data_IF_098859550578
#
_entry.id   IF_098859550578
#
_cell.length_a   1.000
_cell.length_b   1.000
_cell.length_c   1.000
_cell.angle_alpha   90.00
_cell.angle_beta   90.00
_cell.angle_gamma   90.00
#
_symmetry.space_group_name_H-M   'P 1'
#
loop_
_entity.id
_entity.type
_entity.pdbx_description
1 polymer ?
#
# COMPACT_ATOMS: atom_id res chain seq x y z
N UNK A 1 -47.32 -57.21 4.15
CA UNK A 1 -46.12 -57.61 3.83
C UNK A 1 -45.39 -56.39 3.01
N UNK A 2 -45.64 -55.13 2.94
CA UNK A 2 -45.23 -54.08 2.17
C UNK A 2 -44.41 -52.79 2.81
N UNK A 3 -45.12 -53.09 4.30
CA UNK A 3 -44.43 -51.48 5.24
C UNK A 3 -42.92 -51.80 4.94
N UNK A 4 -42.10 -52.88 5.46
CA UNK A 4 -41.15 -52.79 5.47
C UNK A 4 -39.82 -52.66 4.66
N UNK A 5 -40.45 -52.31 2.87
CA UNK A 5 -39.68 -52.53 2.15
C UNK A 5 -39.46 -50.88 1.96
N UNK A 6 -40.68 -50.33 2.32
CA UNK A 6 -40.80 -48.93 1.92
C UNK A 6 -40.05 -48.37 2.99
N UNK A 7 -39.74 -48.89 3.68
CA UNK A 7 -39.20 -48.01 5.39
C UNK A 7 -37.58 -47.98 4.67
N UNK A 8 -37.46 -49.77 4.38
CA UNK A 8 -36.18 -49.71 3.83
C UNK A 8 -35.25 -48.79 2.92
N UNK A 9 -36.05 -48.52 1.36
CA UNK A 9 -36.12 -47.47 0.54
C UNK A 9 -35.56 -45.98 0.79
N UNK A 10 -36.49 -45.81 1.95
CA UNK A 10 -36.83 -44.17 2.45
C UNK A 10 -35.33 -44.02 3.33
N UNK A 11 -34.66 -45.35 4.17
CA UNK A 11 -33.58 -45.11 4.66
C UNK A 11 -32.55 -45.17 3.87
N UNK A 12 -32.42 -46.06 3.06
CA UNK A 12 -31.23 -45.42 1.89
C UNK A 12 -31.00 -44.41 1.18
N UNK A 13 -32.17 -43.69 0.58
CA UNK A 13 -32.36 -42.75 0.41
C UNK A 13 -32.17 -41.01 1.11
N UNK A 14 -32.15 -41.44 2.37
CA UNK A 14 -31.48 -40.26 3.52
C UNK A 14 -30.18 -40.52 3.36
N UNK A 15 -29.63 -41.86 3.89
CA UNK A 15 -27.92 -42.17 3.79
C UNK A 15 -27.37 -41.24 2.42
N UNK A 16 -27.96 -41.70 1.02
CA UNK A 16 -27.46 -41.17 0.49
C UNK A 16 -27.16 -39.46 0.09
N UNK A 17 -28.15 -38.75 0.75
CA UNK A 17 -28.49 -37.39 0.42
C UNK A 17 -28.04 -37.05 1.56
N UNK A 18 -27.50 -38.23 2.87
CA UNK A 18 -26.54 -37.64 4.03
C UNK A 18 -24.83 -38.03 3.37
N UNK A 19 -24.81 -38.60 2.43
CA UNK A 19 -23.36 -38.63 1.83
C UNK A 19 -23.23 -37.35 1.11
N UNK A 20 -24.21 -37.22 -0.06
CA UNK A 20 -24.07 -36.11 -1.15
C UNK A 20 -23.83 -34.96 -0.48
N UNK A 21 -24.67 -34.70 1.16
CA UNK A 21 -24.47 -33.22 1.62
C UNK A 21 -22.76 -33.52 2.32
N UNK A 22 -22.83 -34.44 2.54
CA UNK A 22 -20.79 -34.72 3.11
C UNK A 22 -19.95 -34.42 2.29
N UNK A 23 -20.21 -34.50 0.79
CA UNK A 23 -19.40 -34.20 -0.59
C UNK A 23 -19.51 -32.56 -0.43
N UNK A 24 -21.16 -32.28 -0.38
CA UNK A 24 -20.98 -30.79 -0.72
C UNK A 24 -20.33 -30.22 0.27
N UNK A 25 -20.29 -30.61 1.36
CA UNK A 25 -19.64 -29.52 2.36
C UNK A 25 -18.40 -30.09 2.77
N UNK A 26 -17.30 -30.32 1.37
CA UNK A 26 -16.12 -31.01 0.99
C UNK A 26 -15.77 -29.36 -0.14
N UNK A 27 -16.29 -28.26 -0.24
CA UNK A 27 -15.99 -27.12 -0.47
C UNK A 27 -14.80 -26.61 0.56
N UNK A 28 -13.48 -26.80 0.03
CA UNK A 28 -13.03 -26.08 0.50
C UNK A 28 -12.55 -24.85 1.47
N UNK A 29 -13.37 -24.68 2.31
CA UNK A 29 -13.15 -23.39 3.36
C UNK A 29 -11.59 -24.02 3.91
N UNK A 30 -9.89 -23.61 2.90
CA UNK A 30 -9.45 -23.95 3.20
C UNK A 30 -9.18 -23.06 4.76
N UNK A 31 -8.74 -23.46 5.68
CA UNK A 31 -8.58 -22.27 7.02
C UNK A 31 -7.69 -21.23 6.54
N UNK A 32 -7.77 -19.82 6.85
CA UNK A 32 -7.44 -18.85 5.74
C UNK A 32 -6.09 -18.91 6.68
N UNK A 33 -6.04 -19.32 8.09
CA UNK A 33 -4.83 -19.77 9.11
C UNK A 33 -3.27 -20.71 8.02
N UNK A 34 -3.81 -21.10 6.93
CA UNK A 34 -2.92 -22.01 6.05
C UNK A 34 -1.85 -21.54 5.51
N UNK A 35 -1.77 -20.37 4.93
CA UNK A 35 -1.30 -18.78 4.51
C UNK A 35 -1.10 -17.94 4.84
N UNK A 36 -0.04 -17.54 5.82
CA UNK A 36 0.27 -16.27 6.65
C UNK A 36 0.83 -15.32 5.76
N UNK A 37 0.26 -14.63 5.19
CA UNK A 37 0.84 -13.65 4.29
C UNK A 37 0.96 -12.29 4.80
N UNK A 38 0.56 -12.14 6.24
CA UNK A 38 0.48 -10.67 7.33
C UNK A 38 1.91 -11.22 8.03
N UNK A 39 1.66 -9.68 8.40
CA UNK A 39 2.57 -9.78 9.45
C UNK A 39 1.64 -8.82 10.52
N UNK A 40 1.34 -8.86 11.77
CA UNK A 40 0.25 -8.68 12.64
C UNK A 40 1.32 -7.62 12.92
N UNK A 41 2.60 -7.83 13.67
CA UNK A 41 3.33 -6.59 14.53
C UNK A 41 4.52 -5.83 13.14
N UNK A 42 3.97 -5.00 12.74
CA UNK A 42 4.73 -4.26 11.57
C UNK A 42 5.82 -3.41 12.46
N UNK A 43 5.55 -3.39 13.74
CA UNK A 43 6.66 -2.42 14.87
C UNK A 43 8.50 -2.74 14.26
N UNK A 44 8.09 -4.00 14.24
CA UNK A 44 9.49 -4.98 14.20
C UNK A 44 9.81 -4.98 12.76
N UNK A 45 9.43 -4.82 11.73
CA UNK A 45 9.72 -4.49 10.08
C UNK A 45 10.95 -2.97 10.52
N UNK A 46 11.77 -3.59 9.94
CA UNK A 46 12.99 -2.65 9.70
C UNK A 46 13.30 -2.14 8.63
N UNK A 47 12.86 -3.31 7.73
CA UNK A 47 13.60 -2.79 5.54
C UNK A 47 12.46 -3.65 5.26
N UNK A 48 11.62 -2.94 4.12
CA UNK A 48 11.23 -3.56 3.18
C UNK A 48 11.80 -3.20 1.67
N UNK A 49 12.02 -4.72 1.41
CA UNK A 49 13.02 -4.27 -0.54
C UNK A 49 11.81 -5.29 -1.69
N UNK A 50 11.77 -3.85 -2.77
CA UNK A 50 10.77 -4.71 -3.68
C UNK A 50 12.05 -4.29 -4.83
N UNK A 51 11.66 -5.37 -6.19
CA UNK A 51 12.60 -5.33 -7.05
C UNK A 51 11.28 -6.13 -8.32
N UNK A 52 11.46 -4.94 -9.13
CA UNK A 52 10.43 -5.88 -10.38
C UNK A 52 11.87 -6.42 -11.52
N UNK A 53 10.26 -7.32 -12.83
CA UNK A 53 11.57 -7.49 -13.58
C UNK A 53 12.03 -6.52 -14.69
N UNK A 54 12.11 -5.26 -14.77
CA UNK A 54 12.69 -4.52 -15.66
C UNK A 54 14.36 -3.68 -14.87
N UNK A 55 14.17 -4.47 -13.68
CA UNK A 55 15.58 -4.35 -12.56
C UNK A 55 15.41 -2.76 -12.25
N UNK A 56 13.98 -2.38 -12.02
CA UNK A 56 14.19 -1.53 -10.92
C UNK A 56 14.04 -2.20 -9.38
N UNK A 57 15.06 -1.23 -8.46
CA UNK A 57 14.59 -1.87 -7.23
C UNK A 57 14.38 -0.84 -6.29
N UNK A 58 13.89 -0.79 -5.04
CA UNK A 58 14.10 -0.04 -3.90
C UNK A 58 14.02 -0.55 -2.66
N UNK A 59 14.90 0.10 -1.85
CA UNK A 59 14.86 -0.44 0.04
C UNK A 59 14.41 0.67 0.81
N UNK A 60 12.98 0.05 1.23
CA UNK A 60 12.80 1.00 2.25
C UNK A 60 13.46 0.69 3.84
N UNK A 61 14.40 1.56 4.50
CA UNK A 61 15.11 1.19 5.69
C UNK A 61 14.32 2.25 6.86
N UNK A 62 14.57 1.51 7.92
CA UNK A 62 14.22 1.87 9.00
C UNK A 62 15.34 2.60 10.05
N UNK A 63 16.38 4.01 9.60
CA UNK A 63 17.39 4.21 10.67
C UNK A 63 17.00 5.48 11.62
N UNK A 64 17.42 5.57 12.77
CA UNK A 64 17.12 6.44 13.44
C UNK A 64 15.44 6.62 13.87
N UNK A 65 15.11 5.83 13.78
CA UNK A 65 13.14 5.77 13.58
C UNK A 65 12.74 6.63 12.64
N UNK A 66 13.35 7.23 11.70
CA UNK A 66 12.89 7.64 10.18
C UNK A 66 12.86 6.56 9.12
N UNK A 67 12.19 6.85 8.03
CA UNK A 67 12.34 5.44 6.75
C UNK A 67 13.32 6.67 6.04
N UNK A 68 14.10 5.60 5.22
CA UNK A 68 14.86 6.59 3.95
C UNK A 68 14.44 5.38 3.16
N UNK A 69 14.07 5.88 1.75
CA UNK A 69 14.25 4.69 0.51
C UNK A 69 15.62 4.99 -0.17
N UNK A 70 16.31 4.01 -0.47
CA UNK A 70 17.67 3.68 -1.37
C UNK A 70 18.39 4.10 -0.26
N UNK A 71 18.42 4.45 0.87
CA UNK A 71 19.42 4.74 2.02
C UNK A 71 19.56 6.50 1.84
N UNK A 72 18.85 7.08 0.95
CA UNK A 72 19.61 8.37 0.73
C UNK A 72 18.38 9.09 0.77
N UNK A 73 16.81 9.21 0.33
CA UNK A 73 15.86 9.87 0.59
C UNK A 73 14.91 9.51 1.97
N UNK A 74 14.42 10.41 2.18
CA UNK A 74 13.50 10.31 3.45
C UNK A 74 12.16 9.91 2.61
N UNK A 75 11.36 9.25 3.12
CA UNK A 75 10.45 8.48 2.47
C UNK A 75 9.02 9.16 3.28
N UNK A 76 7.96 9.19 2.32
CA UNK A 76 6.61 10.10 2.56
C UNK A 76 5.97 9.25 3.73
N UNK A 77 5.34 9.76 4.60
CA UNK A 77 4.82 9.43 5.95
C UNK A 77 3.62 8.58 5.59
N UNK A 78 2.85 9.38 4.57
CA UNK A 78 1.26 8.59 4.39
C UNK A 78 1.75 6.96 3.77
N UNK A 79 3.34 6.99 3.01
CA UNK A 79 3.56 6.33 2.07
C UNK A 79 3.78 5.15 2.72
N UNK A 80 4.84 5.02 3.66
CA UNK A 80 5.27 4.23 4.82
C UNK A 80 3.43 3.69 5.92
N UNK A 81 3.09 4.52 6.28
CA UNK A 81 1.94 3.95 7.01
C UNK A 81 1.07 3.26 5.99
N UNK A 82 0.85 2.95 4.65
CA UNK A 82 0.03 3.03 4.02
C UNK A 82 0.49 1.07 3.86
N UNK A 83 2.04 1.19 3.34
CA UNK A 83 2.40 -0.32 3.49
C UNK A 83 2.20 -1.05 4.47
N UNK A 84 2.43 -0.74 5.67
CA UNK A 84 3.11 -1.27 7.29
C UNK A 84 1.23 -1.88 7.30
N UNK A 85 0.32 -0.85 6.97
CA UNK A 85 -0.92 -1.09 7.21
C UNK A 85 -1.49 -2.23 6.21
N UNK A 86 -0.79 -2.20 5.32
CA UNK A 86 -1.24 -3.25 4.32
C UNK A 86 -0.93 -4.59 4.84
N UNK A 87 0.60 -4.80 4.94
CA UNK A 87 0.87 -5.27 5.31
C UNK A 87 0.30 -6.38 6.61
N UNK A 88 -0.06 -5.62 7.49
CA UNK A 88 -0.82 -5.83 8.50
C UNK A 88 -2.10 -6.36 8.81
N UNK A 89 -2.99 -6.19 7.51
CA UNK A 89 -3.87 -6.65 7.06
C UNK A 89 -4.23 -7.14 6.38
N UNK A 90 -3.37 -7.93 5.26
CA UNK A 90 -3.60 -8.43 3.83
C UNK A 90 -4.01 -9.84 4.35
N UNK A 91 -5.18 -10.26 3.33
CA UNK A 91 -5.69 -11.53 3.69
C UNK A 91 -6.12 -12.15 2.43
N UNK A 92 -6.24 -13.85 2.51
CA UNK A 92 -6.08 -14.59 1.71
C UNK A 92 -7.93 -14.59 1.52
N UNK A 93 -8.14 -14.20 -0.09
CA UNK A 93 -9.58 -13.97 -0.48
C UNK A 93 -9.69 -15.38 -0.69
N UNK A 94 -9.25 -16.13 -1.55
CA UNK A 94 -9.42 -17.56 -2.43
C UNK A 94 -8.07 -17.73 -3.20
N UNK A 95 -7.83 -19.09 -3.15
CA UNK A 95 -7.28 -19.57 -4.08
C UNK A 95 -7.38 -19.52 -6.08
N UNK A 96 -6.02 -19.18 -6.43
CA UNK A 96 -6.73 -18.90 -7.81
C UNK A 96 -6.99 -20.34 -8.25
N UNK A 97 -8.48 -20.17 -9.21
CA UNK A 97 -8.49 -20.90 -9.75
C UNK A 97 -7.83 -22.12 -10.80
N UNK A 98 -8.05 -23.30 -11.03
CA UNK A 98 -7.60 -24.16 -12.12
C UNK A 98 -7.71 -23.23 -13.31
N UNK A 99 -8.59 -22.97 -14.29
CA UNK A 99 -8.87 -22.36 -15.56
C UNK A 99 -7.81 -21.17 -15.66
N UNK A 100 -7.60 -20.81 -14.59
CA UNK A 100 -6.69 -19.52 -14.49
C UNK A 100 -5.21 -19.55 -14.12
N UNK A 101 -4.77 -20.49 -13.66
CA UNK A 101 -3.99 -20.95 -13.06
C UNK A 101 -2.24 -20.57 -13.61
N UNK A 102 -2.23 -21.21 -14.85
CA UNK A 102 -1.33 -21.18 -15.85
C UNK A 102 -1.06 -19.44 -15.92
N UNK A 103 -2.12 -18.96 -16.24
CA UNK A 103 -1.62 -17.19 -16.53
C UNK A 103 -1.35 -16.94 -15.12
N UNK A 104 -1.67 -16.72 -14.54
CA UNK A 104 -1.88 -16.11 -13.28
C UNK A 104 -0.01 -16.49 -13.21
N UNK A 105 0.51 -17.83 -12.74
CA UNK A 105 2.32 -18.24 -12.57
C UNK A 105 2.89 -18.06 -13.84
N UNK A 106 2.30 -17.52 -15.05
CA UNK A 106 3.09 -17.01 -15.89
C UNK A 106 3.07 -15.60 -15.51
N UNK A 107 2.10 -14.53 -15.45
CA UNK A 107 2.21 -13.21 -15.09
C UNK A 107 2.87 -13.10 -13.53
N UNK A 108 3.08 -13.69 -13.07
CA UNK A 108 3.75 -13.64 -11.71
C UNK A 108 5.39 -13.88 -12.56
N UNK A 109 5.57 -14.51 -12.83
CA UNK A 109 7.05 -15.10 -13.39
C UNK A 109 7.57 -13.84 -14.66
N UNK A 110 6.43 -13.46 -15.12
CA UNK A 110 7.25 -12.50 -16.21
C UNK A 110 7.12 -10.61 -15.64
N UNK A 111 5.82 -10.70 -15.03
CA UNK A 111 5.91 -9.50 -14.53
C UNK A 111 5.69 -9.08 -13.24
N UNK A 112 5.57 -10.20 -11.92
CA UNK A 112 5.46 -10.08 -10.62
C UNK A 112 6.87 -8.67 -9.97
N UNK A 113 6.10 -8.63 -9.37
CA UNK A 113 7.12 -7.63 -8.41
C UNK A 113 7.49 -8.42 -6.90
N UNK A 114 8.71 -8.92 -6.63
CA UNK A 114 9.41 -9.10 -5.53
C UNK A 114 9.39 -8.06 -4.13
N UNK A 115 8.69 -8.85 -3.02
CA UNK A 115 8.58 -8.14 -1.90
C UNK A 115 9.34 -8.79 -0.96
N UNK A 116 10.08 -8.40 -0.30
CA UNK A 116 11.23 -8.95 0.92
C UNK A 116 11.28 -7.97 1.95
N UNK A 117 10.17 -8.75 3.11
CA UNK A 117 10.03 -7.92 4.56
C UNK A 117 11.29 -8.74 5.54
N UNK A 118 11.91 -7.27 6.09
CA UNK A 118 12.87 -7.90 7.26
C UNK A 118 12.70 -7.24 8.33
N UNK A 119 12.89 -7.94 9.77
CA UNK A 119 12.33 -7.21 10.91
C UNK A 119 13.94 -6.96 11.63
N UNK A 120 14.13 -6.37 12.55
CA UNK A 120 15.21 -6.47 13.65
C UNK A 120 16.38 -6.29 12.81
N UNK A 121 16.52 -5.84 11.99
CA UNK A 121 18.00 -5.71 11.12
C UNK A 121 18.71 -7.06 11.12
N UNK A 122 17.93 -8.02 10.41
CA UNK A 122 18.28 -9.33 10.62
C UNK A 122 18.66 -9.51 8.80
N UNK A 123 19.58 -10.15 8.49
CA UNK A 123 20.07 -10.64 7.53
C UNK A 123 19.05 -11.59 6.11
N UNK A 124 17.84 -11.85 6.97
CA UNK A 124 17.24 -12.95 6.07
C UNK A 124 16.06 -11.84 6.05
N UNK A 125 14.81 -11.84 5.43
CA UNK A 125 13.34 -12.02 5.11
C UNK A 125 12.78 -12.70 5.64
N UNK A 126 11.85 -12.04 6.69
CA UNK A 126 10.71 -12.97 7.65
C UNK A 126 9.69 -13.49 6.73
N UNK A 127 9.58 -12.68 5.71
CA UNK A 127 8.91 -12.81 4.41
C UNK A 127 9.11 -12.83 3.20
N UNK A 128 8.41 -13.24 2.27
CA UNK A 128 8.83 -13.07 1.15
C UNK A 128 7.39 -13.11 0.21
N UNK A 129 6.87 -12.66 -0.89
CA UNK A 129 5.87 -12.78 -1.66
C UNK A 129 6.02 -11.57 -3.17
N UNK A 130 5.92 -12.20 -3.82
CA UNK A 130 5.29 -11.94 -5.09
C UNK A 130 4.10 -11.16 -5.65
N UNK A 131 3.86 -10.08 -6.30
CA UNK A 131 2.56 -9.17 -6.27
C UNK A 131 2.71 -9.12 -7.95
N UNK A 132 1.67 -9.60 -8.31
CA UNK A 132 0.99 -10.02 -9.23
C UNK A 132 0.49 -8.35 -10.12
N UNK A 133 -0.61 -9.31 -11.16
CA UNK A 133 -1.71 -8.50 -11.86
C UNK A 133 -2.55 -8.38 -10.79
N UNK A 134 -3.73 -7.73 -11.24
CA UNK A 134 -5.21 -7.67 -9.97
C UNK A 134 -6.35 -8.81 -11.05
N UNK A 135 -7.20 -9.05 -10.29
CA UNK A 135 -8.46 -9.13 -10.51
C UNK A 135 -9.31 -8.60 -11.56
N UNK A 136 -9.90 -9.18 -12.73
CA UNK A 136 -10.49 -8.44 -13.72
C UNK A 136 -11.44 -7.58 -12.91
N UNK A 137 -12.36 -8.08 -11.93
CA UNK A 137 -13.40 -7.23 -11.01
C UNK A 137 -12.58 -6.12 -10.35
N UNK A 138 -11.52 -5.72 -10.11
CA UNK A 138 -10.23 -4.88 -9.78
C UNK A 138 -10.52 -4.66 -8.25
N UNK A 139 -11.05 -6.33 -7.62
CA UNK A 139 -11.17 -6.74 -6.17
C UNK A 139 -10.17 -6.97 -5.18
N UNK A 140 -9.36 -7.74 -6.35
CA UNK A 140 -8.28 -7.91 -5.20
C UNK A 140 -6.93 -8.30 -6.64
N UNK A 141 -5.93 -8.83 -5.61
CA UNK A 141 -4.60 -8.85 -6.32
C UNK A 141 -3.84 -10.16 -6.21
N UNK A 142 -3.38 -10.78 -7.31
CA UNK A 142 -2.54 -12.17 -7.38
C UNK A 142 -1.49 -11.93 -6.95
N UNK A 143 -1.28 -12.80 -5.94
CA UNK A 143 0.44 -13.03 -4.92
C UNK A 143 0.37 -14.65 -4.93
N UNK A 144 2.19 -14.52 -4.66
CA UNK A 144 2.68 -15.84 -4.64
C UNK A 144 3.32 -15.72 -3.42
N UNK A 145 2.91 -16.36 -2.83
CA UNK A 145 4.21 -16.95 -1.51
C UNK A 145 5.30 -17.31 -1.66
N UNK A 146 6.49 -16.95 -0.95
CA UNK A 146 7.99 -17.52 -1.29
C UNK A 146 7.53 -18.86 -0.94
N UNK A 147 7.67 -20.27 -1.52
CA UNK A 147 7.74 -21.27 -1.66
C UNK A 147 6.60 -22.35 -1.53
N UNK A 148 5.45 -21.37 -1.67
CA UNK A 148 4.48 -22.31 -2.49
C UNK A 148 4.55 -21.92 -3.75
N UNK A 149 3.69 -23.04 -4.14
CA UNK A 149 3.26 -23.27 -5.39
C UNK A 149 1.96 -22.39 -5.74
N UNK A 150 0.81 -22.96 -4.94
CA UNK A 150 -0.15 -22.36 -5.66
C UNK A 150 -0.78 -20.68 -5.39
N UNK A 151 -0.85 -20.02 -6.31
CA UNK A 151 -1.40 -18.60 -5.99
C UNK A 151 -2.29 -18.28 -5.06
N UNK A 152 -2.21 -16.86 -4.69
CA UNK A 152 -4.01 -16.63 -3.98
C UNK A 152 -4.51 -15.16 -4.49
N UNK A 153 -5.70 -14.79 -4.52
CA UNK A 153 -5.97 -13.42 -4.61
C UNK A 153 -6.17 -12.98 -3.31
N UNK A 154 -5.47 -11.89 -3.20
CA UNK A 154 -5.50 -11.18 -1.74
C UNK A 154 -6.36 -9.97 -1.82
N UNK A 155 -6.88 -9.61 -0.64
CA UNK A 155 -7.56 -8.60 -0.57
C UNK A 155 -7.02 -7.99 1.19
N UNK A 156 -7.61 -7.01 1.36
CA UNK A 156 -7.83 -6.45 2.99
C UNK A 156 -9.09 -6.04 3.31
N UNK A 157 -9.42 -7.19 4.73
CA UNK A 157 -11.20 -7.40 4.82
C UNK A 157 -11.54 -5.66 4.56
N UNK A 158 -12.85 -5.60 4.74
CA UNK A 158 -13.95 -4.85 4.54
C UNK A 158 -13.42 -3.51 3.97
N UNK A 159 -11.89 -3.83 2.37
CA UNK A 159 -11.11 -3.06 1.50
C UNK A 159 -11.74 -3.64 0.18
N UNK A 160 -12.44 -3.02 -0.56
CA UNK A 160 -13.08 -3.07 -2.19
C UNK A 160 -11.97 -2.40 -2.97
N UNK A 161 -10.94 -3.34 -3.47
CA UNK A 161 -9.97 -2.78 -4.28
C UNK A 161 -8.42 -3.34 -4.45
N UNK A 162 -7.44 -3.30 -5.05
CA UNK A 162 -6.16 -3.23 -5.44
C UNK A 162 -5.28 -3.34 -4.55
N UNK A 163 -4.32 -4.23 -4.45
CA UNK A 163 -3.07 -3.82 -3.46
C UNK A 163 -1.53 -2.95 -4.17
N UNK A 164 -1.85 -3.52 -5.64
CA UNK A 164 -0.57 -3.08 -5.84
C UNK A 164 -0.20 -1.11 -5.63
N UNK A 165 -1.54 -0.47 -5.99
CA UNK A 165 -1.03 1.45 -5.40
C UNK A 165 -0.65 1.15 -3.76
N UNK A 166 -0.77 0.55 -3.15
CA UNK A 166 -0.50 0.26 -1.32
C UNK A 166 1.12 -0.24 -1.45
N UNK A 167 1.28 -0.87 -2.56
CA UNK A 167 2.69 -0.84 -2.33
C UNK A 167 3.71 -0.02 -2.79
N UNK A 168 3.23 1.44 -3.64
CA UNK A 168 3.53 2.37 -4.29
C UNK A 168 4.51 1.97 -5.56
N UNK A 169 3.49 0.75 -6.21
CA UNK A 169 3.80 0.28 -7.67
C UNK A 169 2.88 1.35 -8.25
N UNK A 170 3.61 1.87 -9.38
CA UNK A 170 2.89 2.13 -10.82
C UNK A 170 2.51 1.10 -12.14
N UNK A 171 1.22 0.33 -11.47
CA UNK A 171 1.21 -0.90 -12.46
C UNK A 171 1.65 -1.96 -11.89
N UNK A 172 2.90 -2.61 -12.60
CA UNK A 172 4.08 -3.57 -11.93
C UNK A 172 5.05 -2.95 -11.74
N UNK A 173 5.53 -1.67 -11.83
CA UNK A 173 6.68 -1.44 -12.08
C UNK A 173 6.83 -0.63 -10.32
N UNK A 174 8.31 -0.85 -9.80
CA UNK A 174 8.90 -0.23 -8.62
C UNK A 174 9.06 1.75 -9.22
N UNK A 175 8.92 2.30 -8.40
CA UNK A 175 9.54 3.92 -8.86
C UNK A 175 9.63 4.23 -7.26
N UNK A 176 10.83 5.14 -7.09
CA UNK A 176 10.96 5.48 -5.87
C UNK A 176 10.40 7.13 -5.95
N UNK A 177 9.81 7.16 -6.59
CA UNK A 177 9.10 8.64 -7.51
C UNK A 177 7.81 8.16 -6.10
N UNK A 178 7.16 7.34 -5.73
CA UNK A 178 5.96 7.03 -5.24
C UNK A 178 6.45 6.90 -3.97
N UNK A 179 7.71 6.83 -3.20
CA UNK A 179 8.20 7.04 -1.84
C UNK A 179 8.37 8.32 -1.32
N UNK A 180 9.66 8.85 -2.37
CA UNK A 180 10.70 10.27 -1.48
C UNK A 180 9.47 11.64 -0.84
N UNK A 181 9.78 11.59 -0.04
CA UNK A 181 9.30 13.04 0.31
C UNK A 181 9.45 14.08 -0.53
N UNK A 182 8.00 14.98 -1.21
CA UNK A 182 8.62 15.53 -2.53
C UNK A 182 8.50 16.98 -1.47
N UNK A 183 8.62 17.15 -0.08
CA UNK A 183 8.56 18.94 0.70
C UNK A 183 9.91 19.30 0.54
N UNK A 184 9.98 20.87 -0.71
CA UNK A 184 11.05 21.29 -0.72
C UNK A 184 11.50 22.23 0.09
N UNK A 185 10.76 23.07 0.54
CA UNK A 185 10.93 23.77 2.15
C UNK A 185 10.34 23.05 3.40
N UNK A 186 11.02 23.12 4.01
CA UNK A 186 11.05 22.79 5.57
C UNK A 186 10.68 23.35 6.43
N UNK A 187 10.97 24.40 6.20
CA UNK A 187 10.79 25.72 7.23
C UNK A 187 9.72 26.00 8.07
N UNK A 188 9.21 26.41 9.48
CA UNK A 188 8.79 26.86 10.17
C UNK A 188 8.15 27.85 9.66
N UNK A 189 7.32 28.94 9.96
CA UNK A 189 6.42 29.64 9.59
C UNK A 189 7.04 30.65 10.04
N UNK A 190 7.42 30.98 11.57
CA UNK A 190 8.10 31.75 12.38
C UNK A 190 9.64 31.78 11.80
N UNK A 191 10.10 30.81 11.24
CA UNK A 191 11.66 30.87 10.81
C UNK A 191 11.77 31.65 9.27
N UNK A 192 10.37 31.43 8.84
CA UNK A 192 10.99 32.12 7.55
C UNK A 192 10.78 33.86 7.67
N UNK A 193 12.29 34.58 7.06
CA UNK A 193 12.20 35.87 7.26
C UNK A 193 11.05 36.48 6.71
N UNK A 194 11.63 36.12 4.72
CA UNK A 194 10.77 36.83 4.00
C UNK A 194 10.38 36.07 3.15
N UNK A 195 9.05 35.82 2.24
CA UNK A 195 8.51 34.75 0.97
C UNK A 195 8.40 36.34 0.08
N UNK A 196 9.03 36.40 -1.22
CA UNK A 196 8.82 37.15 -2.33
C UNK A 196 8.13 36.69 -3.80
N UNK A 197 7.21 37.34 -4.10
CA UNK A 197 6.38 36.38 -5.22
C UNK A 197 6.91 37.10 -6.25
N UNK A 198 7.47 36.76 -7.25
CA UNK A 198 7.81 37.78 -8.78
C UNK A 198 7.07 37.30 -10.26
N UNK A 199 5.63 37.72 -10.12
CA UNK A 199 5.01 37.43 -11.45
C UNK A 199 5.77 38.27 -12.34
N UNK A 200 6.48 37.91 -13.71
CA UNK A 200 6.78 38.07 -14.68
C UNK A 200 5.85 38.98 -15.99
N UNK A 201 4.76 38.55 -15.87
CA UNK A 201 3.46 38.95 -16.94
C UNK A 201 3.03 39.85 -16.18
N UNK A 202 2.39 39.96 -14.85
CA UNK A 202 1.40 41.08 -13.90
C UNK A 202 2.25 41.12 -12.75
N UNK A 203 3.06 42.42 -13.12
CA UNK A 203 4.00 43.06 -11.70
C UNK A 203 3.56 43.44 -11.00
N UNK A 204 2.06 43.95 -10.85
CA UNK A 204 0.97 44.38 -9.84
C UNK A 204 0.90 43.15 -8.93
N UNK A 205 0.63 42.13 -9.52
CA UNK A 205 0.21 40.86 -8.49
C UNK A 205 1.70 40.14 -8.36
N UNK A 206 2.64 40.92 -8.40
CA UNK A 206 4.28 40.64 -7.35
C UNK A 206 3.74 41.51 -5.97
N UNK A 207 4.97 40.14 -4.64
CA UNK A 207 4.29 40.83 -3.33
C UNK A 207 5.44 40.23 -2.63
N UNK A 208 5.85 40.82 -1.24
CA UNK A 208 7.03 40.48 0.09
C UNK A 208 5.95 40.56 1.04
N UNK A 209 6.00 39.15 1.74
CA UNK A 209 5.45 39.23 3.12
C UNK A 209 7.20 39.11 3.86
N UNK A 210 7.23 40.26 4.48
CA UNK A 210 8.22 39.99 6.05
C UNK A 210 7.67 39.80 7.30
N UNK A 211 8.37 39.27 7.97
CA UNK A 211 8.02 38.38 9.19
C UNK A 211 9.21 38.77 9.82
N UNK A 212 8.76 39.99 10.93
CA UNK A 212 9.33 40.37 12.02
C UNK A 212 9.76 40.00 13.45
N UNK A 213 9.62 38.51 14.33
CA UNK A 213 9.50 38.29 15.19
C UNK A 213 8.27 37.55 15.13
N UNK A 214 7.43 36.95 14.03
CA UNK A 214 6.05 37.22 14.18
C UNK A 214 5.01 38.18 14.26
N UNK A 215 5.30 39.35 13.37
CA UNK A 215 4.83 40.42 12.97
C UNK A 215 4.57 40.40 11.42
N UNK A 216 3.89 39.99 11.01
CA UNK A 216 3.92 39.93 9.55
C UNK A 216 3.41 41.31 8.66
N UNK A 217 3.70 41.73 7.98
CA UNK A 217 3.74 42.30 7.12
C UNK A 217 3.73 42.35 5.85
N UNK A 218 2.57 42.70 4.92
CA UNK A 218 2.68 42.58 3.15
C UNK A 218 3.23 44.14 2.59
N UNK A 219 4.05 43.57 1.58
CA UNK A 219 4.42 44.77 0.79
C UNK A 219 3.87 44.42 -0.59
N UNK A 220 3.50 45.60 -1.43
CA UNK A 220 3.30 45.06 -2.83
C UNK A 220 4.40 45.12 -3.68
N UNK A 221 4.29 44.95 -5.38
CA UNK A 221 5.34 45.00 -5.97
C UNK A 221 6.36 46.57 -6.01
N UNK A 222 6.06 47.70 -5.17
CA UNK A 222 6.36 49.11 -5.22
C UNK A 222 7.56 49.10 -3.69
N UNK A 223 7.30 48.12 -2.94
CA UNK A 223 7.69 48.05 -1.70
C UNK A 223 6.38 48.97 -0.96
N UNK A 224 5.85 48.92 -0.89
CA UNK A 224 4.95 50.10 0.21
C UNK A 224 4.06 49.09 0.71
N UNK A 225 3.63 49.24 1.93
CA UNK A 225 3.06 48.48 3.06
C UNK A 225 1.68 48.28 2.47
N UNK A 226 0.87 47.68 2.74
CA UNK A 226 -0.57 47.04 2.07
C UNK A 226 -0.75 46.67 3.27
N UNK A 227 -2.37 47.11 3.44
CA UNK A 227 -3.60 46.74 4.45
C UNK A 227 -3.73 45.12 4.41
N UNK A 228 -3.16 44.15 4.84
CA UNK A 228 -3.83 42.52 5.30
C UNK A 228 -4.12 42.02 6.81
N UNK A 229 -4.86 41.01 6.63
CA UNK A 229 -5.48 40.40 7.55
C UNK A 229 -4.18 39.58 7.95
N UNK A 230 -3.93 39.52 9.43
CA UNK A 230 -2.01 38.84 9.40
C UNK A 230 -2.57 36.94 9.09
N UNK A 231 -3.69 37.06 9.53
CA UNK A 231 -4.53 35.17 9.59
C UNK A 231 -4.02 34.88 8.05
N UNK A 232 -4.22 35.48 7.07
CA UNK A 232 -4.05 34.99 5.84
C UNK A 232 -2.85 35.18 5.55
N UNK A 233 -1.74 35.95 5.83
CA UNK A 233 -0.18 35.60 5.67
C UNK A 233 0.58 34.43 6.51
N UNK A 234 -0.20 34.49 7.57
CA UNK A 234 0.17 32.99 8.70
C UNK A 234 -0.02 31.53 7.59
N UNK A 235 -1.22 31.85 7.07
CA UNK A 235 -1.47 30.77 5.96
C UNK A 235 -1.14 30.27 5.12
N UNK A 236 -0.66 31.64 4.51
CA UNK A 236 0.34 31.79 3.81
C UNK A 236 1.57 31.14 3.54
N UNK A 237 2.31 31.57 4.65
CA UNK A 237 3.73 31.14 5.29
C UNK A 237 3.29 29.58 5.59
N UNK A 238 2.68 29.08 6.29
CA UNK A 238 2.08 27.61 6.27
C UNK A 238 2.33 26.39 4.93
N UNK A 239 2.53 27.68 3.87
CA UNK A 239 2.67 26.08 2.97
C UNK A 239 4.15 25.80 2.76
N UNK A 240 5.01 26.43 3.04
CA UNK A 240 6.06 26.02 3.17
C UNK A 240 6.70 25.36 4.57
N UNK A 241 6.11 24.21 4.63
CA UNK A 241 6.64 23.55 5.65
C UNK A 241 6.33 22.04 5.05
#
# INVERSE_FOLDING_TARGET
MSNKKNKFIVITIFILLLVLLWQLKKENWTDSSAYDFAIEDTSVITKIFMADLKGNTITLERKDNKWCVNTTYKVRRDAIRIILKTISKISVQRPVSESSYNRVITDLATAGVKVEIYQNNEKKPIKIYTIGNNTSDHKGTYMLLKGEDQPYIMHIPGFNGILNPRYGLKGQEVDIHSWRDKSIFKLKSQDILSVTLIDKKEKYSSFNIKNNNGNLSLYNYQNNKVESEKINLAFYLNNFK
#
